data_IF_286993808578
#
_entry.id   IF_286993808578
#
_cell.length_a   1.000
_cell.length_b   1.000
_cell.length_c   1.000
_cell.angle_alpha   90.00
_cell.angle_beta   90.00
_cell.angle_gamma   90.00
#
_symmetry.space_group_name_H-M   'P 1'
#
loop_
_entity.id
_entity.type
_entity.pdbx_description
1 polymer ?
#
# COMPACT_ATOMS: atom_id res chain seq x y z
N UNK A 1 31.59 51.36 -36.70
CA UNK A 1 32.56 50.37 -36.10
C UNK A 1 31.53 49.73 -34.39
N UNK A 2 30.60 51.28 -34.18
CA UNK A 2 29.25 51.06 -33.33
C UNK A 2 28.01 49.92 -33.87
N UNK A 3 28.02 49.94 -35.07
CA UNK A 3 26.54 48.96 -35.53
C UNK A 3 26.81 47.97 -36.10
N UNK A 4 28.22 47.78 -36.29
CA UNK A 4 28.85 46.04 -36.25
C UNK A 4 28.92 45.47 -34.87
N UNK A 5 29.61 45.85 -34.09
CA UNK A 5 29.39 45.42 -32.23
C UNK A 5 27.36 45.20 -31.48
N UNK A 6 26.49 45.91 -32.68
CA UNK A 6 25.25 45.10 -31.95
C UNK A 6 24.75 44.31 -33.08
N UNK A 7 25.15 44.54 -34.12
CA UNK A 7 24.97 42.91 -34.92
C UNK A 7 25.76 41.40 -34.24
N UNK A 8 26.80 42.01 -33.56
CA UNK A 8 27.40 40.47 -33.50
C UNK A 8 26.75 40.29 -31.74
N UNK A 9 26.42 41.15 -30.93
CA UNK A 9 25.99 40.50 -30.02
C UNK A 9 24.45 40.55 -29.74
N UNK A 10 23.44 40.88 -31.11
CA UNK A 10 22.12 40.23 -31.05
C UNK A 10 22.52 38.91 -31.91
N UNK A 11 23.64 38.17 -32.42
CA UNK A 11 23.60 37.16 -32.64
C UNK A 11 24.33 35.89 -31.38
N UNK A 12 24.80 36.49 -30.94
CA UNK A 12 25.32 35.60 -29.71
C UNK A 12 23.93 35.26 -28.34
N UNK A 13 23.60 36.51 -28.56
CA UNK A 13 22.18 36.24 -27.77
C UNK A 13 21.35 34.80 -28.28
N UNK A 14 20.96 35.02 -29.63
CA UNK A 14 19.84 33.92 -30.62
C UNK A 14 20.60 32.79 -30.42
N UNK A 15 21.81 32.44 -30.22
CA UNK A 15 22.59 31.05 -30.46
C UNK A 15 22.79 30.44 -28.69
N UNK A 16 22.56 31.18 -27.52
CA UNK A 16 22.12 30.47 -26.25
C UNK A 16 20.86 30.20 -25.99
N UNK A 17 19.90 30.62 -26.59
CA UNK A 17 18.38 30.63 -26.39
C UNK A 17 18.62 28.83 -27.09
N UNK A 18 19.03 28.75 -28.56
CA UNK A 18 18.95 27.71 -29.10
C UNK A 18 19.54 26.36 -28.34
N UNK A 19 20.46 26.58 -27.58
CA UNK A 19 21.55 25.36 -27.46
C UNK A 19 21.51 24.83 -26.42
N UNK A 20 20.11 25.91 -25.04
CA UNK A 20 19.18 24.88 -24.03
C UNK A 20 18.47 24.27 -24.82
N UNK A 21 17.49 24.83 -25.32
CA UNK A 21 16.21 23.93 -26.44
C UNK A 21 16.84 22.72 -26.66
N UNK A 22 17.50 22.33 -27.62
CA UNK A 22 18.27 21.00 -28.18
C UNK A 22 19.20 20.37 -27.16
N UNK A 23 19.56 20.58 -26.43
CA UNK A 23 20.46 19.89 -25.07
C UNK A 23 18.91 19.23 -24.38
N UNK A 24 18.01 19.59 -24.03
CA UNK A 24 16.42 19.27 -23.28
C UNK A 24 15.85 18.24 -24.63
N UNK A 25 15.77 18.50 -25.79
CA UNK A 25 15.46 17.96 -26.64
C UNK A 25 16.07 16.54 -27.41
N UNK A 26 16.92 16.48 -27.03
CA UNK A 26 18.13 15.34 -26.93
C UNK A 26 18.14 14.82 -25.98
N UNK A 27 17.87 15.37 -24.22
CA UNK A 27 17.83 14.07 -23.62
C UNK A 27 16.26 13.37 -23.27
N UNK A 28 15.87 14.30 -23.72
CA UNK A 28 13.97 13.44 -23.84
C UNK A 28 14.22 12.25 -25.00
N UNK A 29 14.73 13.07 -26.15
CA UNK A 29 14.47 12.15 -27.20
C UNK A 29 15.11 10.53 -26.66
N UNK A 30 16.50 10.71 -25.73
CA UNK A 30 17.00 9.35 -24.98
C UNK A 30 16.27 8.94 -24.42
N UNK A 31 15.64 9.75 -23.21
CA UNK A 31 14.58 9.23 -22.25
C UNK A 31 13.59 8.06 -22.64
N UNK A 32 13.09 8.85 -23.32
CA UNK A 32 11.81 8.14 -24.17
C UNK A 32 11.88 6.96 -25.06
N UNK A 33 13.47 6.92 -25.48
CA UNK A 33 13.97 5.41 -26.44
C UNK A 33 14.76 4.44 -25.13
N UNK A 34 14.92 4.79 -23.88
CA UNK A 34 15.73 3.55 -23.10
C UNK A 34 14.79 2.71 -23.15
N UNK A 35 15.62 1.82 -23.51
CA UNK A 35 14.62 0.29 -23.12
C UNK A 35 14.37 -0.27 -22.00
N UNK A 36 15.12 0.31 -21.03
CA UNK A 36 14.59 0.53 -19.13
C UNK A 36 12.88 0.67 -19.40
N UNK A 37 12.70 1.42 -20.13
CA UNK A 37 11.13 1.84 -19.87
C UNK A 37 10.11 1.85 -21.27
N UNK A 38 10.49 0.49 -21.97
CA UNK A 38 9.60 -0.10 -22.94
C UNK A 38 8.14 -0.15 -22.49
N UNK A 39 7.82 -0.71 -21.35
CA UNK A 39 6.71 -0.99 -20.34
C UNK A 39 6.28 0.35 -19.54
N UNK A 40 7.08 0.75 -19.36
CA UNK A 40 7.07 1.99 -18.04
C UNK A 40 5.85 2.96 -18.49
N UNK A 41 5.19 3.74 -17.72
CA UNK A 41 4.16 4.79 -17.76
C UNK A 41 4.66 5.92 -17.05
N UNK A 42 4.80 7.22 -18.04
CA UNK A 42 5.56 8.11 -17.50
C UNK A 42 4.44 9.19 -17.54
N UNK A 43 4.89 10.47 -16.63
CA UNK A 43 4.38 11.53 -16.89
C UNK A 43 5.31 12.58 -16.21
N UNK A 44 5.57 13.81 -17.01
CA UNK A 44 6.08 14.76 -16.94
C UNK A 44 5.91 15.94 -16.86
N UNK A 45 5.90 16.70 -16.06
CA UNK A 45 5.54 18.17 -16.35
C UNK A 45 6.23 19.38 -15.14
N UNK A 46 6.29 20.22 -16.30
CA UNK A 46 8.12 21.52 -16.10
C UNK A 46 7.50 22.64 -15.91
N UNK A 47 7.24 22.95 -14.52
CA UNK A 47 6.84 24.27 -14.47
C UNK A 47 8.20 25.37 -14.42
N UNK A 48 7.80 26.31 -14.81
CA UNK A 48 8.73 27.85 -15.11
C UNK A 48 8.06 28.23 -13.29
N UNK A 49 9.34 28.48 -12.23
CA UNK A 49 9.03 28.69 -11.22
C UNK A 49 8.52 29.98 -10.26
N UNK A 50 8.91 31.20 -11.51
CA UNK A 50 8.67 32.24 -11.22
C UNK A 50 7.30 32.84 -11.46
N UNK A 51 6.76 31.91 -12.58
CA UNK A 51 5.28 32.46 -13.55
C UNK A 51 4.13 31.57 -13.19
N UNK A 52 4.93 30.08 -12.77
CA UNK A 52 3.90 28.92 -12.94
C UNK A 52 3.84 28.23 -13.69
N UNK A 53 4.38 28.76 -14.85
CA UNK A 53 3.52 28.32 -16.51
C UNK A 53 3.97 26.91 -16.86
N UNK A 54 3.77 26.15 -17.12
CA UNK A 54 3.83 24.72 -17.92
C UNK A 54 4.56 25.26 -18.60
N UNK A 55 6.31 24.91 -19.12
CA UNK A 55 7.12 24.92 -19.61
C UNK A 55 7.52 23.64 -20.96
N UNK A 56 6.86 22.33 -20.49
CA UNK A 56 6.61 20.97 -20.90
C UNK A 56 5.97 20.69 -20.01
N UNK A 57 5.13 18.98 -21.15
CA UNK A 57 4.02 18.35 -20.30
C UNK A 57 3.55 17.04 -21.42
N UNK A 58 4.59 16.08 -20.25
CA UNK A 58 4.38 14.74 -21.44
C UNK A 58 3.39 14.07 -20.43
N UNK A 59 2.02 13.20 -20.79
CA UNK A 59 1.23 12.57 -19.56
C UNK A 59 0.69 13.30 -18.18
N UNK A 60 0.32 14.56 -18.56
CA UNK A 60 -0.02 15.33 -17.19
C UNK A 60 -1.05 14.97 -16.69
N UNK A 61 -1.94 14.60 -16.86
CA UNK A 61 -3.19 14.21 -16.26
C UNK A 61 -3.38 12.85 -16.17
N UNK A 62 -2.62 12.33 -17.03
CA UNK A 62 -2.37 10.47 -16.02
C UNK A 62 -1.96 10.18 -14.49
N UNK A 63 -2.85 9.83 -13.78
CA UNK A 63 -2.75 9.21 -12.61
C UNK A 63 -1.73 8.14 -12.64
N UNK A 64 -0.93 8.51 -11.68
CA UNK A 64 0.84 7.36 -11.61
C UNK A 64 0.69 7.20 -9.90
N UNK A 65 1.00 5.97 -9.24
CA UNK A 65 1.05 5.82 -7.88
C UNK A 65 2.15 7.06 -7.14
N UNK A 66 2.09 7.80 -6.78
CA UNK A 66 3.51 8.63 -6.38
C UNK A 66 4.15 7.85 -5.51
N UNK A 67 4.34 6.93 -4.55
CA UNK A 67 5.06 6.52 -3.99
C UNK A 67 5.29 7.43 -2.43
N UNK A 68 6.38 7.83 -2.17
CA UNK A 68 7.06 8.52 -1.33
C UNK A 68 7.02 10.07 -1.53
N UNK A 69 6.63 10.41 -3.09
CA UNK A 69 6.98 11.58 -3.69
C UNK A 69 5.13 12.30 -2.84
N UNK A 70 4.13 11.93 -2.45
CA UNK A 70 3.50 12.13 -1.91
C UNK A 70 3.26 13.03 -0.08
N UNK A 71 4.55 12.19 0.32
CA UNK A 71 5.33 13.02 1.07
C UNK A 71 5.37 14.53 1.49
N UNK A 72 5.66 14.94 0.11
CA UNK A 72 5.23 16.51 -0.17
C UNK A 72 4.10 17.27 -0.06
N UNK A 73 3.03 16.44 -0.49
CA UNK A 73 1.64 16.91 -0.54
C UNK A 73 1.28 17.14 1.38
N UNK A 74 1.64 15.80 2.14
CA UNK A 74 1.56 15.94 3.13
C UNK A 74 2.45 16.59 4.21
N UNK A 75 3.31 16.96 3.89
CA UNK A 75 4.38 18.39 4.56
C UNK A 75 4.12 18.99 4.47
N UNK A 76 3.26 19.30 2.94
CA UNK A 76 2.61 20.63 2.73
C UNK A 76 1.33 21.06 3.83
N UNK A 77 0.53 20.19 3.55
CA UNK A 77 -0.98 20.17 4.61
C UNK A 77 -0.15 20.36 6.38
N UNK A 78 0.95 19.63 6.10
CA UNK A 78 1.07 19.72 8.20
C UNK A 78 2.02 20.85 8.09
N UNK A 79 2.52 21.70 7.50
CA UNK A 79 2.72 23.20 7.12
C UNK A 79 1.41 24.44 7.61
N UNK A 80 0.70 23.99 6.59
CA UNK A 80 -0.18 24.86 6.35
C UNK A 80 -1.67 24.65 8.15
N UNK A 81 -1.57 23.42 8.47
CA UNK A 81 -2.56 23.50 9.51
C UNK A 81 -1.66 23.49 10.50
N UNK A 82 -0.62 23.22 10.90
CA UNK A 82 0.12 23.04 12.17
C UNK A 82 1.19 24.28 12.72
N UNK A 83 1.76 25.04 11.36
CA UNK A 83 2.56 25.88 11.25
C UNK A 83 4.44 25.52 11.61
N UNK A 84 4.56 26.17 11.14
CA UNK A 84 6.02 26.10 11.05
C UNK A 84 7.12 25.97 12.36
N UNK A 85 6.33 26.39 13.71
CA UNK A 85 6.91 26.22 14.82
C UNK A 85 6.12 25.26 15.71
N UNK A 86 5.00 24.66 15.36
CA UNK A 86 4.20 23.89 16.11
C UNK A 86 5.53 22.73 16.74
N UNK A 87 5.20 22.05 17.86
CA UNK A 87 5.46 21.46 18.33
C UNK A 87 4.48 20.45 19.13
N UNK A 88 5.03 18.99 19.02
CA UNK A 88 4.10 18.10 19.82
C UNK A 88 4.11 18.19 21.47
N UNK A 89 3.54 17.82 22.26
CA UNK A 89 3.83 17.69 23.74
C UNK A 89 3.46 16.60 23.88
N UNK A 90 4.29 15.61 24.50
CA UNK A 90 3.41 14.75 25.54
C UNK A 90 3.87 15.27 27.13
N UNK A 91 2.56 14.92 27.81
CA UNK A 91 2.37 15.34 29.08
C UNK A 91 2.67 14.30 30.27
N UNK A 92 3.22 14.79 31.37
CA UNK A 92 3.58 13.85 32.46
C UNK A 92 2.66 14.07 33.72
N UNK A 93 1.60 13.47 33.96
CA UNK A 93 0.46 13.69 34.80
C UNK A 93 0.58 12.78 36.24
N UNK A 94 0.01 12.97 37.08
CA UNK A 94 -0.37 12.02 38.34
C UNK A 94 -1.98 12.29 38.86
N UNK A 95 -2.05 11.10 39.02
CA UNK A 95 -3.34 11.28 39.85
C UNK A 95 -3.06 11.14 41.76
N UNK A 96 -4.44 11.40 42.51
CA UNK A 96 -4.12 11.61 43.53
C UNK A 96 -2.88 11.86 45.00
N UNK A 97 -2.40 11.60 45.95
CA UNK A 97 -2.09 12.56 46.61
C UNK A 97 -0.77 11.98 47.05
N UNK A 98 0.71 12.61 47.53
CA UNK A 98 2.14 12.04 47.90
C UNK A 98 2.06 12.31 48.94
N UNK A 99 2.08 11.09 49.88
CA UNK A 99 2.21 11.29 51.29
C UNK A 99 3.18 11.42 52.04
N UNK A 100 4.07 12.13 52.92
CA UNK A 100 5.57 12.26 53.86
C UNK A 100 6.64 11.17 53.61
N UNK A 101 6.28 9.75 53.18
CA UNK A 101 6.94 8.92 52.80
C UNK A 101 7.40 8.92 51.19
N UNK A 102 6.84 9.77 50.37
CA UNK A 102 7.10 10.00 49.14
C UNK A 102 6.56 8.69 48.30
N UNK A 103 5.20 8.25 48.63
CA UNK A 103 4.31 7.32 47.98
C UNK A 103 2.80 8.20 47.52
N UNK A 104 2.86 8.40 46.14
CA UNK A 104 1.51 8.51 45.25
C UNK A 104 0.54 7.46 45.31
N UNK A 105 -0.65 8.02 45.79
CA UNK A 105 -1.41 7.04 46.32
C UNK A 105 -2.49 7.45 44.44
N UNK A 106 -1.81 6.88 44.12
CA UNK A 106 -2.53 6.94 42.30
C UNK A 106 -1.36 6.69 41.32
N UNK A 107 -1.37 6.71 40.12
CA UNK A 107 -1.00 6.56 39.16
C UNK A 107 -0.12 7.96 38.43
N UNK A 108 1.21 7.54 37.69
CA UNK A 108 1.69 8.80 36.88
C UNK A 108 1.23 8.12 35.17
N UNK A 109 0.69 9.41 34.78
CA UNK A 109 0.03 9.12 33.11
C UNK A 109 1.29 10.29 32.51
N UNK A 110 0.85 9.58 31.31
CA UNK A 110 2.18 9.52 29.83
C UNK A 110 1.28 10.19 28.84
N UNK A 111 0.63 11.23 28.66
CA UNK A 111 -0.19 11.72 27.87
C UNK A 111 0.47 11.47 26.87
N UNK A 112 0.18 10.91 25.75
CA UNK A 112 0.93 11.05 23.91
C UNK A 112 0.16 11.43 23.02
N UNK A 113 0.79 12.54 22.42
CA UNK A 113 0.01 13.28 21.51
C UNK A 113 0.82 13.17 19.71
N UNK A 114 1.13 11.92 19.75
CA UNK A 114 1.57 11.69 18.42
C UNK A 114 3.23 12.74 18.01
N UNK A 115 3.93 12.68 19.04
CA UNK A 115 5.05 13.41 18.43
C UNK A 115 6.08 12.06 17.46
N UNK A 116 6.46 12.48 16.74
CA UNK A 116 7.32 11.21 15.95
C UNK A 116 8.82 11.74 15.99
N UNK A 117 9.06 12.31 17.28
CA UNK A 117 10.32 12.24 17.88
C UNK A 117 10.81 10.97 18.95
N UNK A 118 9.23 10.97 19.76
CA UNK A 118 9.56 10.76 20.88
C UNK A 118 10.39 9.51 20.99
N UNK A 119 11.74 9.05 21.62
CA UNK A 119 12.04 7.78 21.58
C UNK A 119 13.35 7.43 20.31
N UNK A 120 13.21 8.62 19.32
CA UNK A 120 13.76 8.83 17.69
C UNK A 120 15.45 8.81 18.48
N UNK A 121 16.40 7.80 17.93
CA UNK A 121 17.47 8.07 17.89
C UNK A 121 17.83 8.77 17.27
N UNK A 122 17.83 9.64 16.16
CA UNK A 122 17.74 10.76 14.89
C UNK A 122 18.47 11.79 15.86
N UNK A 123 17.73 12.10 16.99
CA UNK A 123 18.09 13.19 17.64
C UNK A 123 18.92 12.75 19.00
N UNK A 124 19.50 13.34 19.82
CA UNK A 124 20.42 12.64 20.91
C UNK A 124 19.64 13.02 22.22
N UNK A 125 18.82 14.38 21.90
CA UNK A 125 17.61 15.17 22.88
C UNK A 125 16.49 14.15 23.02
N UNK A 126 16.18 13.45 21.94
CA UNK A 126 14.69 12.66 21.76
C UNK A 126 15.33 11.20 22.17
N UNK A 127 16.12 10.36 22.42
CA UNK A 127 16.04 9.15 22.58
C UNK A 127 15.43 8.61 23.80
N UNK A 128 15.47 7.56 23.59
CA UNK A 128 14.77 6.79 25.21
C UNK A 128 15.42 6.85 26.34
N UNK A 129 16.78 6.78 26.32
CA UNK A 129 17.28 6.78 27.64
C UNK A 129 17.11 8.16 28.19
N UNK A 130 17.24 9.27 27.49
CA UNK A 130 17.06 10.90 27.80
C UNK A 130 15.63 11.35 28.07
N UNK A 131 14.54 10.62 27.35
CA UNK A 131 13.47 11.36 27.43
C UNK A 131 13.40 10.44 29.10
N UNK A 132 13.39 8.98 29.16
CA UNK A 132 13.37 8.09 30.29
C UNK A 132 13.77 9.13 31.67
N UNK A 133 15.08 9.28 31.47
CA UNK A 133 15.89 10.25 32.44
C UNK A 133 14.90 11.47 33.16
N UNK A 134 14.48 12.09 31.92
CA UNK A 134 14.05 13.45 32.09
C UNK A 134 12.72 12.99 32.88
N UNK A 135 12.21 12.29 32.35
CA UNK A 135 10.83 11.49 33.50
C UNK A 135 11.13 11.49 34.97
N UNK A 136 12.54 10.27 34.74
CA UNK A 136 12.39 9.93 36.16
C UNK A 136 12.81 11.35 37.46
N UNK A 137 13.53 12.10 36.52
CA UNK A 137 13.93 13.53 37.28
C UNK A 137 12.66 14.36 37.43
N UNK A 138 11.63 14.26 37.03
CA UNK A 138 10.46 15.42 37.27
C UNK A 138 9.83 14.23 38.21
N UNK A 139 9.56 13.45 38.30
CA UNK A 139 8.90 12.24 39.18
C UNK A 139 9.82 12.85 40.41
N UNK A 140 11.12 12.41 40.69
CA UNK A 140 11.57 12.31 42.05
C UNK A 140 11.76 13.87 42.22
N UNK A 141 11.74 15.04 41.40
CA UNK A 141 11.35 16.49 41.89
C UNK A 141 10.32 16.49 42.59
N UNK A 142 8.75 15.86 41.98
CA UNK A 142 8.07 15.73 43.03
C UNK A 142 7.83 14.84 44.20
N UNK A 143 8.61 14.54 44.77
CA UNK A 143 9.29 13.51 46.06
C UNK A 143 8.30 12.56 45.53
N UNK A 144 7.99 11.81 44.78
CA UNK A 144 7.34 10.27 44.31
C UNK A 144 8.57 9.46 44.30
N UNK A 145 8.34 8.79 45.42
CA UNK A 145 9.42 7.56 45.48
C UNK A 145 8.45 6.16 44.96
N UNK A 146 7.72 5.69 45.36
CA UNK A 146 6.52 4.85 45.05
C UNK A 146 5.13 5.43 44.12
N UNK A 147 5.12 4.84 42.86
CA UNK A 147 3.22 5.21 42.79
C UNK A 147 2.49 3.61 42.56
N UNK A 148 1.53 3.88 42.63
CA UNK A 148 0.32 2.40 42.54
C UNK A 148 1.02 1.88 40.29
N UNK A 149 1.72 2.72 39.66
CA UNK A 149 1.78 2.34 38.31
C UNK A 149 1.50 3.46 37.59
N UNK A 150 2.30 3.10 36.05
CA UNK A 150 1.97 4.04 34.90
C UNK A 150 1.05 3.78 34.16
N UNK A 151 0.31 4.74 33.29
CA UNK A 151 -0.65 4.86 32.58
C UNK A 151 -0.03 5.23 31.18
N UNK A 152 -0.10 4.81 30.25
CA UNK A 152 -0.33 5.16 28.81
C UNK A 152 -1.52 5.87 28.38
N UNK A 153 -1.39 7.24 28.23
CA UNK A 153 -2.91 8.01 27.70
C UNK A 153 -2.74 8.35 26.20
N UNK A 154 -3.63 7.19 25.34
CA UNK A 154 -3.07 7.44 23.98
C UNK A 154 -5.03 7.78 23.48
N UNK A 155 -5.65 8.33 24.04
CA UNK A 155 -7.34 8.64 24.24
C UNK A 155 -6.98 9.84 23.00
N UNK A 156 -5.55 10.91 22.84
CA UNK A 156 -5.88 11.68 21.52
C UNK A 156 -6.29 11.03 20.11
N UNK A 157 -5.97 9.71 20.01
CA UNK A 157 -5.53 8.46 18.85
C UNK A 157 -6.64 7.58 18.88
N UNK A 158 -7.80 7.78 19.82
CA UNK A 158 -9.07 7.04 20.36
C UNK A 158 -9.79 6.85 18.99
N UNK A 159 -10.34 6.07 18.32
CA UNK A 159 -11.34 6.23 17.26
C UNK A 159 -10.62 5.97 16.27
N UNK A 160 -9.44 6.09 15.91
CA UNK A 160 -8.03 5.26 15.07
C UNK A 160 -8.46 3.84 14.47
N UNK A 161 -9.51 2.90 14.07
CA UNK A 161 -9.46 1.79 14.24
C UNK A 161 -8.79 0.88 13.43
N UNK A 162 -7.81 2.29 12.69
CA UNK A 162 -7.09 1.87 10.94
C UNK A 162 -5.65 2.22 11.03
N UNK A 163 -4.64 0.98 12.09
CA UNK A 163 -3.80 1.76 12.20
C UNK A 163 -2.61 1.30 11.16
N UNK A 164 -3.38 0.43 10.36
CA UNK A 164 -2.31 0.51 8.67
C UNK A 164 -3.44 0.78 7.42
N UNK A 165 -2.98 1.35 6.48
CA UNK A 165 -3.09 1.38 5.82
C UNK A 165 -3.95 -0.03 4.73
N UNK A 166 -5.50 -0.34 3.82
CA UNK A 166 -5.80 -1.09 3.65
C UNK A 166 -5.05 -1.04 2.65
N UNK A 167 -4.53 -0.62 2.10
CA UNK A 167 -3.28 -0.67 0.75
C UNK A 167 -2.14 -1.24 0.81
N UNK A 168 -1.78 -1.79 2.23
CA UNK A 168 -0.47 -2.10 2.19
C UNK A 168 -0.32 -3.58 2.21
N UNK A 169 0.44 -4.27 1.66
CA UNK A 169 0.53 -5.90 1.53
C UNK A 169 1.35 -6.29 2.70
N UNK A 170 0.57 -7.66 3.42
CA UNK A 170 1.37 -8.28 4.79
C UNK A 170 2.83 -8.70 4.42
N UNK A 171 3.18 -8.60 3.53
CA UNK A 171 4.59 -8.81 3.55
C UNK A 171 5.15 -7.15 4.35
N UNK A 172 4.93 -6.16 3.48
CA UNK A 172 5.15 -5.06 4.40
C UNK A 172 5.02 -4.44 5.54
N UNK A 173 3.93 -4.85 5.82
CA UNK A 173 3.57 -4.68 7.45
C UNK A 173 4.23 -5.13 8.16
N UNK A 174 5.18 -6.40 8.10
CA UNK A 174 5.87 -7.06 8.82
C UNK A 174 7.74 -6.42 8.78
N UNK A 175 7.58 -5.50 7.97
CA UNK A 175 8.48 -4.71 8.21
C UNK A 175 8.71 -3.75 8.91
N UNK A 176 9.22 -3.52 9.89
CA UNK A 176 10.32 -1.98 10.90
C UNK A 176 9.55 -0.93 10.15
N UNK A 177 9.86 -0.78 8.89
CA UNK A 177 9.94 0.58 8.36
C UNK A 177 8.03 1.23 7.60
N UNK A 178 7.09 0.43 7.91
CA UNK A 178 5.69 0.11 7.94
C UNK A 178 4.77 -0.12 9.03
N UNK A 179 5.59 -0.93 10.47
CA UNK A 179 5.07 -1.00 11.18
C UNK A 179 4.87 0.20 12.04
N UNK A 180 3.57 0.35 12.83
CA UNK A 180 2.65 1.15 13.57
C UNK A 180 3.95 1.65 14.66
N UNK A 181 3.44 2.81 14.90
CA UNK A 181 4.32 3.89 16.27
C UNK A 181 4.66 2.53 17.45
N UNK A 182 3.78 1.47 17.73
CA UNK A 182 3.99 1.02 19.25
C UNK A 182 4.03 -0.48 18.31
N UNK A 183 4.22 -1.12 16.62
CA UNK A 183 4.42 -2.11 16.45
C UNK A 183 6.23 -3.18 16.68
N UNK A 184 5.99 -3.89 17.75
CA UNK A 184 6.59 -4.80 18.24
C UNK A 184 7.39 -5.12 17.06
N UNK A 185 8.70 -4.91 16.98
CA UNK A 185 9.60 -5.76 16.06
C UNK A 185 9.37 -6.88 15.32
N UNK A 186 10.19 -6.86 13.76
CA UNK A 186 9.51 -8.41 13.21
C UNK A 186 10.95 -9.45 13.71
N UNK A 187 10.32 -10.46 12.87
CA UNK A 187 11.37 -11.55 13.75
C UNK A 187 12.93 -11.48 13.56
N UNK A 188 13.41 -10.33 12.52
CA UNK A 188 14.65 -10.57 12.56
C UNK A 188 14.90 -9.02 13.23
N UNK A 189 14.02 -8.71 14.09
CA UNK A 189 14.55 -6.84 14.35
C UNK A 189 14.16 -6.66 16.08
N UNK A 190 13.72 -7.63 16.74
CA UNK A 190 13.14 -7.76 17.74
C UNK A 190 12.12 -9.09 18.41
N UNK A 191 11.66 -9.53 17.63
CA UNK A 191 10.78 -10.69 18.09
C UNK A 191 11.03 -12.05 17.84
N UNK A 192 12.00 -12.56 17.93
CA UNK A 192 12.40 -13.91 17.28
C UNK A 192 11.52 -15.20 17.40
N UNK A 193 10.40 -15.03 18.24
CA UNK A 193 9.62 -15.57 18.94
C UNK A 193 8.67 -15.92 17.75
N UNK A 194 8.16 -14.76 16.98
CA UNK A 194 7.24 -15.02 15.91
C UNK A 194 7.28 -15.43 15.19
N UNK A 195 8.75 -15.83 14.34
CA UNK A 195 9.03 -17.29 14.01
C UNK A 195 7.84 -18.69 14.49
N UNK A 196 8.16 -18.76 15.49
CA UNK A 196 7.33 -20.38 16.02
C UNK A 196 5.82 -20.12 15.47
N UNK A 197 5.30 -18.71 16.02
CA UNK A 197 3.80 -18.38 15.61
C UNK A 197 3.26 -18.82 13.84
N UNK A 198 4.48 -18.11 13.11
CA UNK A 198 4.73 -18.34 11.54
C UNK A 198 4.50 -19.94 11.76
N UNK A 199 5.27 -20.98 11.84
CA UNK A 199 5.43 -22.08 12.22
C UNK A 199 4.43 -23.09 12.37
N UNK A 200 3.37 -22.62 13.07
CA UNK A 200 2.52 -23.17 14.45
C UNK A 200 1.44 -22.77 12.97
N UNK A 201 1.32 -21.39 12.26
CA UNK A 201 0.24 -21.16 11.56
C UNK A 201 0.53 -22.39 10.10
N UNK A 202 2.00 -22.76 9.60
CA UNK A 202 1.91 -23.28 8.46
C UNK A 202 1.59 -24.82 8.76
N UNK A 203 1.80 -25.16 10.35
CA UNK A 203 1.39 -26.77 10.65
C UNK A 203 -0.19 -26.92 10.68
N UNK A 204 -0.60 -25.71 11.11
CA UNK A 204 -2.13 -25.82 11.09
C UNK A 204 -2.51 -25.76 10.17
N UNK A 205 -1.89 -25.01 9.40
CA UNK A 205 -2.93 -25.03 7.14
C UNK A 205 -2.37 -26.29 7.03
N UNK A 206 -1.31 -27.05 6.98
CA UNK A 206 -1.33 -28.50 6.29
C UNK A 206 -2.12 -29.08 7.43
N UNK A 207 -2.47 -29.28 8.75
CA UNK A 207 -3.26 -30.56 9.22
C UNK A 207 -5.06 -29.91 9.17
N UNK A 208 -5.61 -28.73 8.89
CA UNK A 208 -6.64 -28.76 8.10
C UNK A 208 -6.34 -28.85 6.44
N UNK A 209 -5.90 -28.75 6.09
CA UNK A 209 -5.63 -29.44 4.42
C UNK A 209 -5.85 -30.75 4.73
N UNK A 210 -4.61 -31.60 5.57
CA UNK A 210 -4.70 -33.09 5.48
C UNK A 210 -6.34 -33.31 6.03
N UNK A 211 -6.75 -32.61 6.69
CA UNK A 211 -8.43 -33.16 7.53
C UNK A 211 -9.50 -32.84 6.27
N UNK A 212 -9.56 -32.35 5.73
CA UNK A 212 -9.87 -31.67 4.59
C UNK A 212 -9.76 -32.75 3.09
N UNK A 213 -9.17 -33.22 3.21
CA UNK A 213 -8.59 -33.81 2.00
C UNK A 213 -8.67 -35.47 2.50
N UNK A 214 -8.29 -36.01 3.49
CA UNK A 214 -9.07 -37.14 4.22
C UNK A 214 -11.20 -37.07 4.28
N UNK A 215 -11.12 -36.34 4.69
CA UNK A 215 -12.87 -35.79 5.29
C UNK A 215 -13.19 -35.76 3.50
N UNK A 216 -12.75 -35.96 2.47
CA UNK A 216 -13.39 -35.88 1.03
C UNK A 216 -12.75 -37.45 0.46
N UNK A 217 -11.60 -37.80 0.84
CA UNK A 217 -11.06 -39.17 -0.05
C UNK A 217 -12.12 -39.84 1.02
N UNK A 218 -12.00 -40.24 2.11
CA UNK A 218 -12.69 -41.74 3.04
C UNK A 218 -13.94 -41.56 2.48
N UNK A 219 -15.08 -40.72 2.23
CA UNK A 219 -16.27 -41.00 1.67
C UNK A 219 -16.34 -41.47 0.10
N UNK A 220 -15.57 -40.92 -0.55
CA UNK A 220 -15.49 -41.42 -2.15
C UNK A 220 -14.63 -42.85 -2.07
N UNK A 221 -13.61 -43.05 -1.10
CA UNK A 221 -13.13 -44.51 -0.97
C UNK A 221 -14.43 -46.02 -0.51
N UNK A 222 -15.17 -44.68 0.16
CA UNK A 222 -16.21 -45.93 0.77
C UNK A 222 -17.23 -46.31 -0.27
N UNK A 223 -17.65 -45.10 -1.44
CA UNK A 223 -18.79 -45.17 -2.41
C UNK A 223 -18.30 -45.42 -3.30
N UNK A 224 -16.86 -44.94 -4.06
CA UNK A 224 -16.89 -45.38 -5.09
C UNK A 224 -15.24 -46.33 -5.87
N UNK A 225 -14.91 -46.34 -4.62
CA UNK A 225 -13.04 -46.90 -5.01
C UNK A 225 -12.46 -46.07 -4.84
N UNK A 226 -11.30 -45.56 -4.78
CA UNK A 226 -9.91 -44.73 -5.37
C UNK A 226 -9.21 -45.27 -6.06
N UNK A 227 -9.55 -46.38 -6.24
CA UNK A 227 -8.83 -47.11 -7.65
C UNK A 227 -9.27 -47.51 -8.59
N UNK A 228 -8.97 -47.07 -9.97
CA UNK A 228 -9.37 -47.76 -11.21
C UNK A 228 -9.00 -49.08 -11.64
N UNK A 229 -10.00 -50.07 -12.25
CA UNK A 229 -9.74 -51.22 -12.44
C UNK A 229 -8.22 -51.53 -13.27
N UNK A 230 -8.23 -52.77 -13.03
CA UNK A 230 -6.11 -53.24 -13.56
C UNK A 230 -6.75 -53.29 -15.30
N UNK A 231 -8.08 -53.73 -15.69
CA UNK A 231 -8.53 -53.64 -16.89
C UNK A 231 -8.82 -51.66 -17.68
N UNK A 232 -8.95 -51.73 -16.78
CA UNK A 232 -9.50 -49.75 -17.55
C UNK A 232 -8.34 -48.84 -17.02
N UNK A 233 -7.21 -49.64 -16.29
CA UNK A 233 -5.80 -48.46 -16.18
C UNK A 233 -5.14 -49.11 -18.04
N UNK A 234 -4.98 -49.91 -18.05
CA UNK A 234 -4.36 -51.02 -19.63
C UNK A 234 -4.65 -50.00 -20.14
N UNK A 235 -6.04 -49.76 -20.61
CA UNK A 235 -7.19 -49.63 -21.47
C UNK A 235 -7.18 -47.47 -21.81
N UNK A 236 -6.65 -47.13 -20.51
CA UNK A 236 -5.67 -45.87 -19.92
C UNK A 236 -7.46 -45.07 -20.32
N UNK A 237 -7.62 -43.69 -19.58
CA UNK A 237 -8.39 -43.44 -18.35
C UNK A 237 -9.88 -42.73 -19.19
N UNK A 238 -9.37 -42.14 -20.62
CA UNK A 238 -9.96 -41.62 -21.42
C UNK A 238 -11.07 -42.89 -22.07
N UNK A 239 -10.18 -44.00 -22.07
CA UNK A 239 -11.23 -44.85 -22.56
C UNK A 239 -12.97 -45.08 -22.05
N UNK A 240 -12.32 -45.70 -20.62
CA UNK A 240 -13.29 -46.25 -19.68
C UNK A 240 -14.08 -45.35 -19.50
N UNK A 241 -13.90 -43.81 -19.44
CA UNK A 241 -14.92 -42.79 -18.51
C UNK A 241 -15.47 -41.70 -20.14
N UNK A 242 -15.13 -41.80 -20.99
CA UNK A 242 -15.88 -40.94 -22.68
C UNK A 242 -15.73 -41.63 -23.55
N UNK A 243 -15.62 -42.84 -23.58
CA UNK A 243 -16.59 -43.66 -25.07
C UNK A 243 -16.00 -43.30 -26.23
N UNK A 244 -15.00 -42.18 -26.67
CA UNK A 244 -14.74 -42.34 -28.07
C UNK A 244 -13.74 -42.84 -28.16
N UNK A 245 -14.31 -43.70 -29.71
CA UNK A 245 -13.66 -44.46 -30.41
C UNK A 245 -12.64 -43.44 -31.55
N UNK A 246 -11.46 -43.71 -31.79
CA UNK A 246 -10.38 -43.41 -33.04
C UNK A 246 -9.55 -44.59 -33.47
N UNK A 247 -10.17 -44.99 -34.71
CA UNK A 247 -9.66 -46.15 -35.74
C UNK A 247 -8.65 -45.22 -36.35
N UNK A 248 -7.07 -45.53 -35.91
CA UNK A 248 -6.29 -44.69 -37.16
C UNK A 248 -6.07 -46.23 -38.26
N UNK A 249 -6.67 -45.95 -39.36
CA UNK A 249 -6.40 -47.08 -40.74
C UNK A 249 -4.94 -46.49 -40.97
N UNK A 250 -4.31 -47.65 -40.52
CA UNK A 250 -2.76 -48.23 -40.78
C UNK A 250 -2.85 -48.85 -42.08
N UNK A 251 -2.06 -48.98 -42.76
CA UNK A 251 -2.20 -49.26 -44.58
C UNK A 251 -1.54 -50.66 -44.18
N UNK A 252 -2.09 -51.65 -44.15
CA UNK A 252 -1.74 -53.31 -44.19
C UNK A 252 -2.60 -54.14 -44.07
N UNK A 253 -2.76 -54.38 -45.93
CA UNK A 253 -3.49 -56.02 -45.87
C UNK A 253 -4.76 -55.93 -46.34
N UNK A 254 -5.74 -55.90 -46.99
CA UNK A 254 -6.76 -56.87 -47.54
C UNK A 254 -7.34 -57.59 -46.73
N UNK A 255 -8.54 -57.51 -46.22
CA UNK A 255 -9.72 -58.12 -46.87
C UNK A 255 -11.00 -58.36 -45.50
N UNK A 256 -11.82 -57.26 -46.01
CA UNK A 256 -13.41 -57.05 -46.26
C UNK A 256 -13.88 -55.85 -45.52
N UNK A 257 -14.64 -55.39 -47.07
CA UNK A 257 -15.27 -54.28 -47.38
C UNK A 257 -16.47 -53.83 -46.49
N UNK A 258 -16.65 -52.97 -45.77
CA UNK A 258 -17.71 -51.84 -46.21
C UNK A 258 -17.06 -50.62 -46.34
N UNK A 259 -17.74 -49.95 -47.32
CA UNK A 259 -17.67 -48.76 -48.39
C UNK A 259 -18.41 -48.05 -46.86
N UNK A 260 -17.78 -47.08 -46.58
CA UNK A 260 -19.26 -45.66 -45.74
C UNK A 260 -19.21 -44.97 -46.95
N UNK A 261 -21.32 -44.84 -46.41
CA UNK A 261 -21.49 -43.64 -47.47
C UNK A 261 -21.63 -42.31 -47.16
N UNK A 262 -20.76 -41.59 -48.32
CA UNK A 262 -20.63 -39.93 -47.62
C UNK A 262 -21.61 -39.31 -47.85
N UNK A 263 -22.11 -38.91 -46.68
CA UNK A 263 -23.22 -37.72 -46.80
C UNK A 263 -22.56 -36.79 -47.01
N UNK A 264 -22.89 -35.21 -47.72
CA UNK A 264 -22.37 -34.33 -48.08
C UNK A 264 -23.52 -33.08 -47.30
N UNK A 265 -22.32 -32.55 -46.52
CA UNK A 265 -22.62 -31.78 -45.86
C UNK A 265 -23.27 -30.33 -46.69
N UNK A 266 -23.84 -29.92 -46.68
CA UNK A 266 -24.49 -28.38 -46.92
C UNK A 266 -23.48 -27.55 -46.96
N UNK A 267 -22.89 -26.54 -47.83
CA UNK A 267 -21.97 -24.97 -47.85
C UNK A 267 -22.77 -24.34 -46.97
N UNK A 268 -22.12 -23.95 -46.04
CA UNK A 268 -22.34 -23.19 -44.87
C UNK A 268 -21.40 -22.06 -45.09
N UNK A 269 -21.62 -21.34 -46.10
CA UNK A 269 -21.03 -20.23 -46.26
C UNK A 269 -21.76 -18.68 -45.26
N UNK A 270 -20.74 -18.55 -44.54
CA UNK A 270 -21.26 -17.57 -43.39
C UNK A 270 -21.45 -16.42 -44.47
N UNK A 271 -22.88 -15.32 -44.26
CA UNK A 271 -23.06 -14.44 -44.82
C UNK A 271 -22.10 -12.99 -44.28
N UNK A 272 -21.11 -12.35 -44.33
CA UNK A 272 -21.25 -10.86 -44.20
C UNK A 272 -22.06 -10.15 -43.74
N UNK A 273 -22.31 -10.18 -42.45
CA UNK A 273 -23.21 -9.15 -41.98
C UNK A 273 -22.56 -7.73 -42.20
N UNK A 274 -23.67 -6.71 -42.99
CA UNK A 274 -23.22 -5.59 -43.39
C UNK A 274 -22.85 -4.95 -42.01
N UNK A 275 -21.46 -3.97 -41.77
CA UNK A 275 -21.13 -2.88 -40.87
C UNK A 275 -22.46 -1.42 -41.18
N UNK A 276 -23.63 -1.55 -40.32
CA UNK A 276 -24.68 -0.30 -40.60
C UNK A 276 -23.58 0.69 -39.90
N UNK A 277 -23.92 1.66 -40.41
CA UNK A 277 -23.42 3.14 -39.92
C UNK A 277 -24.33 3.79 -38.84
N UNK A 278 -24.16 3.61 -38.02
CA UNK A 278 -25.21 4.83 -37.11
C UNK A 278 -24.37 6.03 -36.35
N UNK A 279 -24.96 7.20 -37.81
CA UNK A 279 -24.64 8.67 -37.27
C UNK A 279 -25.39 8.78 -35.41
N UNK A 280 -24.59 9.92 -34.84
CA UNK A 280 -24.71 10.74 -34.14
C UNK A 280 -26.20 10.61 -33.30
N UNK A 281 -26.41 10.85 -31.89
CA UNK A 281 -27.20 11.30 -31.10
C UNK A 281 -26.43 12.50 -30.03
N UNK A 282 -27.10 13.26 -29.69
CA UNK A 282 -26.54 14.16 -28.93
C UNK A 282 -27.66 14.05 -27.66
N UNK A 283 -26.82 14.30 -26.30
CA UNK A 283 -27.02 15.10 -24.99
C UNK A 283 -27.38 13.78 -24.36
N UNK A 284 -27.03 13.97 -22.57
CA UNK A 284 -27.60 14.81 -21.71
C UNK A 284 -26.82 14.72 -20.70
N UNK A 285 -26.52 15.88 -19.89
CA UNK A 285 -26.13 15.91 -18.00
C UNK A 285 -26.81 15.31 -17.47
N UNK A 286 -26.71 14.81 -16.64
CA UNK A 286 -26.62 14.18 -15.21
C UNK A 286 -25.56 14.85 -14.36
N UNK A 287 -25.71 15.83 -13.69
CA UNK A 287 -24.82 16.08 -12.43
C UNK A 287 -25.44 15.10 -11.20
N UNK A 288 -24.16 14.54 -10.66
CA UNK A 288 -24.21 14.48 -9.29
C UNK A 288 -24.22 15.02 -7.63
N UNK A 289 -25.70 15.72 -7.39
CA UNK A 289 -25.88 16.31 -6.36
C UNK A 289 -25.23 15.69 -4.86
N UNK A 290 -24.70 16.63 -4.51
CA UNK A 290 -24.22 16.73 -3.11
C UNK A 290 -25.44 16.37 -2.28
N UNK A 291 -24.87 16.03 -1.12
CA UNK A 291 -26.56 15.59 -0.08
C UNK A 291 -25.62 16.19 1.24
N UNK A 292 -25.89 16.52 1.74
CA UNK A 292 -25.02 17.71 2.95
C UNK A 292 -26.12 16.67 4.51
N UNK A 293 -25.19 15.90 5.09
CA UNK A 293 -26.11 15.89 6.19
C UNK A 293 -25.50 17.13 7.58
N UNK A 294 -26.10 17.09 8.51
CA UNK A 294 -25.86 17.76 9.44
C UNK A 294 -25.42 17.53 10.85
N UNK A 295 -24.43 17.93 11.17
CA UNK A 295 -24.62 18.00 12.81
C UNK A 295 -24.58 17.52 13.65
N UNK A 296 -23.28 16.46 14.19
CA UNK A 296 -23.53 15.73 15.64
C UNK A 296 -22.07 16.50 16.14
N UNK A 297 -22.73 17.14 17.41
CA UNK A 297 -22.00 17.74 18.50
C UNK A 297 -20.79 16.83 18.98
N UNK A 298 -19.76 17.48 18.98
CA UNK A 298 -19.05 17.05 19.94
C UNK A 298 -19.24 17.56 21.50
N UNK A 299 -19.85 16.53 22.34
CA UNK A 299 -20.13 16.78 24.09
C UNK A 299 -18.22 16.81 24.31
N UNK A 300 -17.64 17.82 24.70
CA UNK A 300 -16.71 18.31 25.34
C UNK A 300 -16.74 18.52 26.61
N UNK A 301 -16.68 17.28 27.25
CA UNK A 301 -16.50 16.60 28.71
C UNK A 301 -15.22 17.33 29.31
N UNK A 302 -15.15 18.53 29.79
CA UNK A 302 -13.91 19.04 30.85
C UNK A 302 -14.18 18.18 31.91
N UNK A 303 -12.75 17.74 31.50
CA UNK A 303 -12.04 17.43 33.15
C UNK A 303 -10.90 18.08 33.49
N UNK A 304 -11.16 18.56 34.76
CA UNK A 304 -10.47 19.61 35.67
C UNK A 304 -9.16 18.68 35.80
N UNK A 305 -7.77 18.29 35.24
CA UNK A 305 -6.90 18.06 36.31
C UNK A 305 -6.32 19.11 35.72
N UNK A 306 -5.09 19.45 36.99
CA UNK A 306 -4.26 20.07 37.14
C UNK A 306 -2.80 19.28 36.30
N UNK A 307 -2.44 20.42 35.50
CA UNK A 307 -1.58 19.81 34.72
C UNK A 307 -0.18 19.97 35.24
N UNK A 308 0.43 18.85 35.58
CA UNK A 308 1.71 18.74 36.52
C UNK A 308 3.22 19.71 35.04
N UNK A 309 3.33 19.31 34.60
CA UNK A 309 4.14 20.24 33.88
C UNK A 309 3.84 20.15 31.80
N UNK A 310 4.19 21.20 30.89
CA UNK A 310 4.23 20.92 29.39
C UNK A 310 5.65 20.90 29.55
N UNK A 311 5.79 20.02 28.43
CA UNK A 311 7.20 19.83 27.97
C UNK A 311 6.83 20.21 26.62
N UNK A 312 7.99 21.63 26.21
CA UNK A 312 8.15 21.87 25.04
C UNK A 312 9.51 20.83 24.85
N UNK A 313 10.07 20.37 23.79
CA UNK A 313 11.23 19.77 23.20
C UNK A 313 11.17 21.10 21.86
#
# INVERSE_FOLDING_TARGET
>A
MKFLFILINLCVGCQANTLINTNFSTAWANFIQDPQLSYATYSITILDNSTGNITFSFNKDVGLAPASTLKTVTGAAALHYLGKDYRYKTLLEYSGKINSFGILNGYIYIVGNGDPSLGSWRWNETTGEVIIQRWVNLIAEKGIKHCRGIVLDLSAWAGQTQTVPSGYTWGDIGQRSFNSINGADGAFYGNPIQMWYQLAGILTAIGFSCACTIGILLPLKWTIGIRISVQDEIVGLDWAVHGERWEVVGNENKTTKTTPTRIKLPDDSIPRRRQRTLASSRSRSRAIRRRNQPGLSAATAARSWKPAYTLPV
#
